data_IF_337770857058
#
_entry.id   IF_337770857058
#
_cell.length_a   1.000
_cell.length_b   1.000
_cell.length_c   1.000
_cell.angle_alpha   90.00
_cell.angle_beta   90.00
_cell.angle_gamma   90.00
#
_symmetry.space_group_name_H-M   'P 1'
#
loop_
_entity.id
_entity.type
_entity.pdbx_description
1 polymer ?
#
# COMPACT_ATOMS: atom_id res chain seq x y z
N UNK A 1 -6.89 17.21 -19.01
CA UNK A 1 -7.35 17.85 -19.86
C UNK A 1 -9.23 18.07 -19.90
N UNK A 2 -9.33 19.25 -20.50
CA UNK A 2 -10.59 19.68 -19.76
C UNK A 2 -11.53 18.98 -21.23
N UNK A 3 -12.35 18.28 -19.60
CA UNK A 3 -13.75 17.10 -20.07
C UNK A 3 -14.78 18.03 -21.18
N UNK A 4 -14.46 17.76 -22.41
CA UNK A 4 -15.14 18.42 -23.38
C UNK A 4 -16.37 17.45 -23.79
N UNK A 5 -16.62 16.45 -22.88
CA UNK A 5 -18.03 15.27 -23.46
C UNK A 5 -19.21 16.27 -23.45
N UNK A 6 -19.25 17.33 -22.54
CA UNK A 6 -20.27 17.76 -21.85
C UNK A 6 -20.67 19.32 -22.35
N UNK A 7 -19.48 19.90 -22.78
CA UNK A 7 -18.96 20.64 -23.90
C UNK A 7 -20.28 20.89 -25.14
N UNK A 8 -20.87 21.86 -25.21
CA UNK A 8 -22.00 21.99 -26.37
C UNK A 8 -20.74 22.97 -27.37
N UNK A 9 -20.85 22.59 -28.47
CA UNK A 9 -20.90 23.32 -29.58
C UNK A 9 -21.20 24.79 -30.00
N UNK A 10 -22.34 24.31 -29.47
CA UNK A 10 -23.72 25.48 -29.69
C UNK A 10 -23.52 26.21 -28.28
N UNK A 11 -23.39 27.32 -28.11
CA UNK A 11 -23.59 28.04 -27.18
C UNK A 11 -24.93 27.86 -26.22
N UNK A 12 -25.07 26.97 -25.22
CA UNK A 12 -26.67 26.69 -25.04
C UNK A 12 -26.70 27.28 -24.06
N UNK A 13 -27.90 27.37 -23.25
CA UNK A 13 -28.19 27.90 -21.81
C UNK A 13 -28.75 26.33 -21.45
N UNK A 14 -27.68 27.00 -19.55
CA UNK A 14 -28.05 25.09 -19.13
C UNK A 14 -29.54 24.64 -19.20
N UNK A 15 -29.74 23.36 -19.74
CA UNK A 15 -30.84 22.57 -19.66
C UNK A 15 -31.35 22.95 -21.37
N UNK A 16 -30.02 23.23 -22.54
CA UNK A 16 -30.74 23.12 -23.64
C UNK A 16 -29.72 21.51 -23.89
N UNK A 17 -30.16 21.35 -25.32
CA UNK A 17 -29.50 19.91 -26.07
C UNK A 17 -28.81 20.09 -26.65
N UNK A 18 -27.55 19.25 -26.75
CA UNK A 18 -26.49 18.77 -27.70
C UNK A 18 -27.20 18.84 -29.25
N UNK A 19 -26.52 18.74 -30.16
CA UNK A 19 -26.42 18.29 -31.65
C UNK A 19 -26.87 17.03 -31.52
N UNK A 20 -26.58 16.03 -30.66
CA UNK A 20 -26.80 14.92 -30.15
C UNK A 20 -28.27 14.43 -29.53
N UNK A 21 -28.78 15.41 -28.87
CA UNK A 21 -30.61 15.86 -28.01
C UNK A 21 -30.24 15.24 -27.06
N UNK A 22 -28.41 15.85 -25.99
CA UNK A 22 -27.98 15.47 -24.76
C UNK A 22 -28.52 16.90 -24.25
N UNK A 23 -28.88 16.90 -22.81
CA UNK A 23 -28.87 18.02 -21.97
C UNK A 23 -27.38 18.58 -21.71
N UNK A 24 -27.35 19.80 -21.79
CA UNK A 24 -26.19 20.44 -20.90
C UNK A 24 -26.29 21.18 -19.57
N UNK A 25 -25.44 20.31 -19.02
CA UNK A 25 -25.59 21.27 -17.31
C UNK A 25 -24.63 22.50 -17.19
N UNK A 26 -23.33 22.93 -18.20
CA UNK A 26 -22.82 23.90 -18.31
C UNK A 26 -22.07 24.18 -19.89
N UNK A 27 -23.07 25.02 -20.14
CA UNK A 27 -23.16 25.96 -21.68
C UNK A 27 -21.78 25.47 -22.32
N UNK A 28 -20.97 26.43 -21.25
CA UNK A 28 -19.75 26.85 -21.87
C UNK A 28 -18.55 25.47 -21.40
N UNK A 29 -18.54 24.71 -20.78
CA UNK A 29 -18.09 23.56 -20.23
C UNK A 29 -17.61 23.44 -18.92
N UNK A 30 -16.66 22.74 -18.68
CA UNK A 30 -15.99 23.15 -17.45
C UNK A 30 -14.90 21.95 -17.25
N UNK A 31 -13.52 22.27 -16.40
CA UNK A 31 -12.34 21.48 -15.98
C UNK A 31 -12.44 21.25 -15.33
N UNK A 32 -12.65 19.83 -14.89
CA UNK A 32 -12.34 18.82 -13.91
C UNK A 32 -11.25 18.92 -13.03
N UNK A 33 -11.15 18.80 -11.84
CA UNK A 33 -9.69 19.29 -11.08
C UNK A 33 -9.66 18.71 -9.63
N UNK A 34 -8.70 17.27 -9.78
CA UNK A 34 -8.60 16.26 -8.91
C UNK A 34 -8.00 17.15 -7.41
N UNK A 35 -8.55 16.57 -6.38
CA UNK A 35 -7.96 16.92 -4.78
C UNK A 35 -7.82 16.25 -4.08
N UNK A 36 -6.67 16.37 -3.13
CA UNK A 36 -6.65 15.38 -2.00
C UNK A 36 -6.38 16.38 -0.58
N UNK A 37 -7.26 16.00 0.52
CA UNK A 37 -6.84 16.03 1.42
C UNK A 37 -6.48 15.34 2.59
N UNK A 38 -4.77 15.06 2.70
CA UNK A 38 -4.40 14.28 3.94
C UNK A 38 -4.42 14.56 5.33
N UNK A 39 -4.81 13.58 6.29
CA UNK A 39 -4.67 13.67 7.49
C UNK A 39 -3.82 12.65 8.03
N UNK A 40 -2.66 13.00 8.27
CA UNK A 40 -1.47 11.94 8.93
C UNK A 40 -0.61 12.49 10.44
N UNK A 41 -0.65 11.14 11.08
CA UNK A 41 -0.09 11.59 12.34
C UNK A 41 0.72 10.48 13.02
N UNK A 42 1.61 10.39 13.56
CA UNK A 42 2.61 9.29 14.62
C UNK A 42 2.77 9.37 15.84
N UNK A 43 2.23 8.61 16.60
CA UNK A 43 3.29 8.34 17.79
C UNK A 43 3.83 7.52 18.43
N UNK A 44 5.12 7.76 18.69
CA UNK A 44 5.80 6.23 19.46
C UNK A 44 6.08 6.61 21.01
N UNK A 45 6.06 5.98 21.33
CA UNK A 45 6.50 5.89 23.06
C UNK A 45 7.28 4.28 23.58
N UNK A 46 8.23 4.66 24.45
CA UNK A 46 8.77 3.53 24.99
C UNK A 46 9.65 3.44 26.17
N UNK A 47 10.25 2.51 26.74
CA UNK A 47 11.12 2.89 27.82
C UNK A 47 12.18 1.67 27.24
N UNK A 48 13.59 1.90 27.70
CA UNK A 48 15.28 1.40 27.67
C UNK A 48 15.55 1.49 29.08
N UNK A 49 16.76 -0.03 28.93
CA UNK A 49 16.92 0.17 30.84
C UNK A 49 17.52 -0.72 30.61
N UNK A 50 18.38 -1.60 31.82
CA UNK A 50 19.30 -2.55 31.77
C UNK A 50 18.81 -3.25 33.31
N UNK A 51 18.75 -4.38 33.42
CA UNK A 51 18.44 -5.61 34.63
C UNK A 51 19.66 -6.04 35.00
N UNK A 52 20.77 -6.33 35.35
CA UNK A 52 21.94 -6.85 35.71
C UNK A 52 22.64 -6.47 33.97
N UNK A 53 22.99 -7.63 33.48
CA UNK A 53 23.81 -7.79 32.32
C UNK A 53 22.80 -7.45 31.18
N UNK A 54 21.42 -7.56 31.18
CA UNK A 54 20.59 -7.42 30.10
C UNK A 54 20.09 -6.16 30.28
N UNK A 55 20.34 -5.60 28.80
CA UNK A 55 19.34 -4.26 28.08
C UNK A 55 18.63 -4.73 27.49
N UNK A 56 17.39 -3.63 27.63
CA UNK A 56 16.39 -3.92 27.32
C UNK A 56 15.38 -2.21 26.45
N UNK A 57 15.21 -2.72 24.98
CA UNK A 57 14.12 -1.50 24.91
C UNK A 57 12.59 -2.63 24.43
N UNK A 58 11.47 -1.49 25.23
CA UNK A 58 10.34 -1.91 25.03
C UNK A 58 9.71 -0.65 24.16
N UNK A 59 9.20 -0.64 22.92
CA UNK A 59 8.86 0.05 22.11
C UNK A 59 7.06 -0.07 21.66
N UNK A 60 6.38 0.69 21.03
CA UNK A 60 5.24 1.48 20.64
C UNK A 60 4.91 2.08 19.83
N UNK A 61 4.77 1.65 18.43
CA UNK A 61 4.51 2.86 17.73
C UNK A 61 2.76 3.05 17.30
N UNK A 62 2.45 3.94 16.78
CA UNK A 62 0.87 3.66 16.03
C UNK A 62 1.07 5.30 15.30
N UNK A 63 0.48 4.52 13.56
CA UNK A 63 0.63 5.92 12.58
C UNK A 63 -0.39 5.53 11.88
N UNK A 64 -1.48 6.66 11.35
CA UNK A 64 -2.18 6.20 10.43
C UNK A 64 -2.62 7.83 9.84
N UNK A 65 -2.65 7.17 8.63
CA UNK A 65 -2.89 8.36 7.09
C UNK A 65 -4.34 8.01 6.77
N UNK A 66 -4.68 9.84 6.33
CA UNK A 66 -6.23 9.30 5.69
C UNK A 66 -6.22 10.29 4.69
N UNK A 67 -6.93 10.10 3.53
CA UNK A 67 -6.52 10.49 2.29
C UNK A 67 -8.15 10.34 2.07
N UNK A 68 -8.77 11.41 1.63
CA UNK A 68 -9.83 11.86 1.26
C UNK A 68 -9.80 12.84 -0.22
N UNK A 69 -10.36 11.64 -1.25
CA UNK A 69 -10.64 11.86 -2.70
C UNK A 69 -11.91 13.37 -3.00
N UNK A 70 -11.53 14.17 -3.82
CA UNK A 70 -12.20 14.71 -4.00
C UNK A 70 -12.46 15.65 -5.62
N UNK A 71 -13.00 15.27 -6.43
CA UNK A 71 -13.76 15.68 -8.03
C UNK A 71 -13.75 17.29 -7.87
N UNK A 72 -13.27 18.05 -8.40
CA UNK A 72 -14.06 19.68 -8.07
C UNK A 72 -13.89 19.98 -9.39
N UNK A 73 -15.21 21.44 -9.62
CA UNK A 73 -15.78 21.75 -11.41
C UNK A 73 -16.08 20.68 -12.09
N UNK A 74 -16.86 19.53 -11.59
CA UNK A 74 -17.16 18.76 -12.23
C UNK A 74 -18.78 18.49 -12.72
N UNK A 75 -19.34 17.54 -13.30
CA UNK A 75 -20.60 17.27 -13.35
C UNK A 75 -20.48 15.42 -13.59
N UNK A 76 -21.73 15.17 -13.43
CA UNK A 76 -22.03 13.86 -13.68
C UNK A 76 -23.47 13.94 -14.52
N UNK A 77 -22.90 13.40 -15.89
CA UNK A 77 -23.52 13.76 -16.80
C UNK A 77 -24.83 12.85 -16.81
N UNK A 78 -25.12 11.67 -16.07
CA UNK A 78 -26.30 11.05 -16.23
C UNK A 78 -26.82 11.28 -15.08
N UNK A 79 -26.35 11.84 -14.31
CA UNK A 79 -27.80 12.69 -12.92
C UNK A 79 -28.31 13.70 -13.30
N UNK A 80 -27.44 14.31 -14.42
CA UNK A 80 -28.31 15.63 -14.59
C UNK A 80 -29.47 15.47 -15.84
N UNK A 81 -29.19 14.04 -16.66
CA UNK A 81 -29.85 13.73 -17.69
C UNK A 81 -31.42 12.94 -16.90
N UNK A 82 -30.86 12.24 -15.67
CA UNK A 82 -32.27 12.02 -15.20
C UNK A 82 -32.93 13.34 -14.05
N UNK A 83 -32.04 14.06 -13.76
CA UNK A 83 -32.64 14.52 -12.59
C UNK A 83 -32.69 15.91 -12.80
N UNK A 84 -32.06 16.27 -14.25
CA UNK A 84 -32.00 18.11 -13.90
C UNK A 84 -31.25 18.73 -13.18
N UNK A 85 -30.01 17.95 -12.30
CA UNK A 85 -29.30 18.40 -11.28
C UNK A 85 -28.06 17.83 -11.66
N UNK A 86 -26.57 18.48 -11.31
CA UNK A 86 -25.58 17.92 -10.92
C UNK A 86 -24.68 18.39 -9.90
N UNK A 87 -24.45 18.45 -8.69
CA UNK A 87 -22.65 18.86 -7.82
C UNK A 87 -22.41 19.28 -8.94
N UNK A 88 -21.18 20.57 -8.59
CA UNK A 88 -20.02 20.75 -9.43
C UNK A 88 -18.77 20.09 -8.38
N UNK A 89 -18.89 19.84 -6.96
CA UNK A 89 -17.60 18.98 -6.66
C UNK A 89 -18.11 17.52 -5.76
N UNK A 90 -17.85 16.47 -5.95
CA UNK A 90 -17.57 15.40 -5.42
C UNK A 90 -16.79 14.46 -4.83
N UNK A 91 -17.06 14.32 -3.36
CA UNK A 91 -16.23 13.52 -2.64
C UNK A 91 -16.15 12.21 -3.15
N UNK A 92 -15.20 11.53 -3.72
CA UNK A 92 -14.90 10.07 -4.33
C UNK A 92 -14.68 8.94 -3.56
N UNK A 93 -14.38 9.44 -1.92
CA UNK A 93 -14.34 8.30 -1.33
C UNK A 93 -12.85 8.87 -0.63
N UNK A 94 -12.24 7.73 0.21
CA UNK A 94 -10.99 7.97 0.66
C UNK A 94 -10.65 6.79 0.73
N UNK A 95 -8.79 6.71 1.22
CA UNK A 95 -8.43 5.35 1.58
C UNK A 95 -7.34 5.80 3.16
N UNK A 96 -7.86 5.09 3.89
CA UNK A 96 -7.10 5.16 5.16
C UNK A 96 -5.83 3.99 5.48
N UNK A 97 -4.89 4.69 5.61
CA UNK A 97 -4.24 3.22 6.08
C UNK A 97 -3.36 3.07 7.48
N UNK A 98 -3.62 2.48 8.66
CA UNK A 98 -2.66 2.58 9.56
C UNK A 98 -1.92 1.50 9.93
N UNK A 99 -0.79 1.79 11.01
CA UNK A 99 -0.18 0.92 11.34
C UNK A 99 0.04 0.83 12.73
N UNK A 100 -0.28 -0.24 13.52
CA UNK A 100 0.63 -0.38 15.30
C UNK A 100 1.50 -1.57 15.08
N UNK A 101 2.38 -0.96 15.48
CA UNK A 101 3.87 -1.92 15.92
C UNK A 101 4.36 -1.92 17.04
N UNK A 102 4.99 -3.08 18.02
CA UNK A 102 4.93 -3.37 19.76
C UNK A 102 6.04 -4.45 19.56
N UNK A 103 7.54 -3.72 19.96
CA UNK A 103 8.63 -3.74 19.88
C UNK A 103 9.17 -4.25 21.28
N UNK A 104 9.68 -5.51 21.17
CA UNK A 104 10.54 -6.05 22.70
C UNK A 104 12.11 -6.06 22.42
N UNK A 105 12.48 -5.70 22.52
CA UNK A 105 14.53 -6.59 22.13
C UNK A 105 15.21 -6.02 23.44
N UNK A 106 15.69 -7.09 23.39
CA UNK A 106 16.89 -7.55 24.62
C UNK A 106 18.61 -7.71 23.85
N UNK A 107 18.76 -7.07 25.09
CA UNK A 107 21.06 -7.77 24.56
C UNK A 107 21.35 -8.24 25.91
N UNK A 108 22.31 -8.84 25.66
CA UNK A 108 23.37 -9.63 26.74
C UNK A 108 24.95 -9.51 26.33
N UNK A 109 25.59 -9.55 26.56
CA UNK A 109 26.84 -10.04 26.30
C UNK A 109 27.50 -10.61 27.49
N UNK A 110 28.55 -11.82 26.85
CA UNK A 110 29.00 -12.76 28.12
C UNK A 110 30.47 -13.08 27.41
N UNK A 111 31.24 -12.83 28.35
CA UNK A 111 32.44 -13.12 28.88
C UNK A 111 33.14 -14.42 28.72
N UNK A 112 33.12 -15.42 27.25
CA UNK A 112 33.70 -16.45 26.85
C UNK A 112 35.44 -16.56 26.60
N UNK A 113 35.94 -15.51 27.31
CA UNK A 113 37.55 -15.38 26.65
C UNK A 113 37.78 -14.99 25.31
N UNK A 114 37.14 -14.61 24.48
CA UNK A 114 37.19 -14.23 22.85
C UNK A 114 37.99 -12.99 23.09
N UNK A 115 38.22 -12.74 21.90
CA UNK A 115 38.76 -11.51 21.90
C UNK A 115 37.10 -10.09 22.31
N UNK A 116 35.93 -9.97 21.71
CA UNK A 116 35.34 -9.07 22.54
C UNK A 116 34.32 -10.30 23.03
N UNK A 117 34.09 -9.71 23.78
CA UNK A 117 32.16 -10.55 24.42
C UNK A 117 31.57 -11.09 23.27
N UNK A 118 30.86 -12.16 23.42
CA UNK A 118 30.28 -12.57 22.57
C UNK A 118 28.54 -11.91 23.23
N UNK A 119 28.33 -11.38 22.11
CA UNK A 119 26.68 -10.30 22.05
C UNK A 119 25.72 -11.51 21.88
N UNK A 120 24.74 -11.19 22.21
CA UNK A 120 23.46 -11.50 21.70
C UNK A 120 22.37 -11.13 21.85
N UNK A 121 21.52 -10.57 20.75
CA UNK A 121 20.43 -10.02 20.89
C UNK A 121 19.15 -10.71 20.27
N UNK A 122 18.54 -10.63 20.83
CA UNK A 122 17.06 -11.25 20.90
C UNK A 122 15.43 -10.44 21.31
N UNK A 123 14.64 -10.84 20.17
CA UNK A 123 13.41 -10.19 20.86
C UNK A 123 11.94 -9.83 20.05
N UNK A 124 11.33 -9.64 20.21
CA UNK A 124 9.61 -9.77 18.75
C UNK A 124 9.48 -8.35 18.59
N UNK A 125 8.56 -8.67 17.80
CA UNK A 125 7.81 -7.70 17.49
C UNK A 125 6.34 -8.16 16.56
N UNK A 126 5.44 -7.72 17.33
CA UNK A 126 3.93 -7.49 17.04
C UNK A 126 3.70 -6.54 16.14
N UNK A 127 3.37 -6.51 14.59
CA UNK A 127 2.59 -5.71 14.10
C UNK A 127 1.41 -5.57 13.38
N UNK A 128 0.45 -4.86 13.36
CA UNK A 128 -0.71 -5.07 12.90
C UNK A 128 -0.81 -3.82 11.98
N UNK A 129 -0.78 -4.36 10.48
CA UNK A 129 -1.53 -2.96 9.18
C UNK A 129 -2.86 -3.15 9.38
N UNK A 130 -3.86 -2.28 8.97
CA UNK A 130 -5.26 -1.77 8.41
C UNK A 130 -5.01 -1.14 7.38
N UNK A 131 -5.59 -0.96 6.41
CA UNK A 131 -6.41 0.05 5.04
C UNK A 131 -7.35 -0.21 5.35
N UNK A 132 -8.06 0.37 4.25
CA UNK A 132 -9.80 1.04 4.06
C UNK A 132 -10.07 1.61 3.32
N UNK A 133 -10.69 1.67 2.54
CA UNK A 133 -11.25 2.18 1.29
C UNK A 133 -12.77 2.89 2.23
N UNK A 134 -12.91 3.81 1.65
CA UNK A 134 -14.41 4.93 1.96
C UNK A 134 -14.97 4.66 0.72
N UNK A 135 -16.25 4.76 0.45
CA UNK A 135 -17.05 5.00 -0.92
C UNK A 135 -17.35 6.11 -0.83
N UNK A 136 -17.43 7.19 -2.47
CA UNK A 136 -18.12 8.07 -2.51
C UNK A 136 -19.60 8.74 -2.17
N UNK A 137 -19.49 9.86 -2.71
CA UNK A 137 -21.47 10.20 -2.44
C UNK A 137 -21.94 9.65 -3.19
N UNK A 138 -23.09 10.10 -3.15
CA UNK A 138 -24.26 9.34 -4.54
C UNK A 138 -23.51 10.01 -5.45
N UNK A 139 -23.54 11.40 -5.84
CA UNK A 139 -23.64 12.08 -7.05
C UNK A 139 -22.03 11.66 -7.57
N UNK A 140 -21.28 11.29 -6.55
CA UNK A 140 -20.21 10.68 -7.34
C UNK A 140 -19.82 9.57 -7.85
N UNK A 141 -21.14 8.74 -7.29
CA UNK A 141 -21.27 7.39 -8.08
C UNK A 141 -22.05 6.72 -8.81
N UNK A 142 -22.89 7.56 -9.17
CA UNK A 142 -24.12 7.92 -10.06
C UNK A 142 -24.17 7.10 -11.23
N UNK A 143 -24.48 5.99 -11.50
CA UNK A 143 -24.10 5.00 -13.28
C UNK A 143 -22.48 5.51 -13.46
N UNK A 144 -22.28 6.32 -14.32
CA UNK A 144 -20.85 6.32 -14.87
C UNK A 144 -19.77 6.79 -13.72
N UNK A 145 -20.75 8.20 -12.42
CA UNK A 145 -20.29 8.91 -11.85
C UNK A 145 -19.55 10.31 -12.49
N UNK A 146 -18.75 10.97 -11.42
CA UNK A 146 -17.91 12.36 -12.22
C UNK A 146 -17.41 12.07 -13.64
N UNK A 147 -17.27 13.15 -13.65
CA UNK A 147 -16.31 13.63 -14.75
C UNK A 147 -15.08 13.36 -14.27
N UNK A 148 -13.85 12.74 -15.08
CA UNK A 148 -12.51 13.14 -14.31
C UNK A 148 -12.03 11.58 -13.72
N UNK A 149 -12.41 11.42 -12.35
CA UNK A 149 -12.21 10.71 -11.44
C UNK A 149 -14.35 10.02 -10.92
N UNK A 150 -14.52 8.49 -11.05
CA UNK A 150 -15.87 8.32 -10.56
C UNK A 150 -15.36 7.94 -9.26
N UNK A 151 -16.35 7.97 -7.76
CA UNK A 151 -16.08 7.82 -6.91
C UNK A 151 -15.95 6.41 -6.35
N UNK A 152 -15.41 5.88 -5.30
CA UNK A 152 -15.65 4.45 -4.88
C UNK A 152 -16.65 4.09 -4.13
N UNK A 153 -17.21 3.10 -5.48
CA UNK A 153 -18.58 2.48 -4.98
C UNK A 153 -18.29 2.04 -4.01
N UNK A 154 -19.64 1.52 -3.27
CA UNK A 154 -19.78 0.91 -1.57
C UNK A 154 -19.28 -0.67 -2.24
N UNK A 155 -19.28 -1.39 -2.60
CA UNK A 155 -18.79 -2.44 -3.56
C UNK A 155 -17.15 -2.24 -3.39
N UNK A 156 -16.84 -1.44 -3.44
CA UNK A 156 -15.21 -1.33 -3.33
C UNK A 156 -14.49 -0.85 -2.42
N UNK A 157 -15.76 -0.59 -1.44
CA UNK A 157 -15.25 -0.01 0.09
C UNK A 157 -15.51 -1.21 1.21
N UNK A 158 -14.37 -0.96 1.82
CA UNK A 158 -14.03 -2.35 2.94
C UNK A 158 -12.63 -1.88 3.64
N UNK A 159 -12.79 -2.72 4.78
CA UNK A 159 -11.15 -3.09 5.97
C UNK A 159 -10.93 -4.13 5.20
N UNK A 160 -9.46 -4.35 5.34
CA UNK A 160 -8.76 -4.98 5.37
C UNK A 160 -7.59 -4.86 6.53
N UNK A 161 -7.08 -6.10 7.12
CA UNK A 161 -5.93 -6.06 8.54
C UNK A 161 -5.34 -7.45 8.27
N UNK A 162 -3.71 -7.33 8.02
CA UNK A 162 -2.69 -8.06 8.36
C UNK A 162 -2.09 -8.10 9.90
N UNK A 163 -1.75 -8.95 10.28
CA UNK A 163 -1.13 -9.30 11.61
C UNK A 163 0.49 -9.98 11.15
N UNK A 164 1.42 -9.69 11.67
CA UNK A 164 2.77 -9.86 11.73
C UNK A 164 3.17 -10.14 13.16
N UNK A 165 3.38 -11.89 13.82
CA UNK A 165 4.40 -11.97 14.77
C UNK A 165 5.54 -12.30 14.30
N UNK A 166 6.42 -11.60 14.62
CA UNK A 166 8.09 -12.14 14.23
C UNK A 166 9.04 -12.16 16.01
N UNK A 167 9.65 -13.23 15.59
CA UNK A 167 10.62 -13.28 16.70
C UNK A 167 12.23 -13.27 16.22
N UNK A 168 13.19 -12.95 16.57
CA UNK A 168 14.80 -12.95 16.27
C UNK A 168 15.72 -13.12 17.15
N UNK A 169 16.79 -13.66 17.09
CA UNK A 169 17.71 -14.16 17.71
C UNK A 169 19.04 -13.76 16.48
N UNK A 170 19.80 -12.89 16.96
CA UNK A 170 21.10 -12.49 16.68
C UNK A 170 22.40 -12.80 17.63
N UNK A 171 23.68 -13.84 17.14
CA UNK A 171 24.69 -13.99 17.86
C UNK A 171 25.63 -13.14 17.28
N UNK A 172 26.52 -12.17 17.72
CA UNK A 172 27.99 -11.83 16.96
C UNK A 172 28.84 -12.03 18.09
N UNK A 173 29.91 -12.61 17.43
CA UNK A 173 31.17 -13.30 17.96
C UNK A 173 32.36 -12.71 17.18
N UNK A 174 33.45 -12.80 18.26
CA UNK A 174 34.75 -12.28 17.68
C UNK A 174 35.60 -13.37 18.49
N UNK A 175 35.94 -14.53 18.26
CA UNK A 175 36.56 -16.05 18.93
C UNK A 175 38.17 -14.86 18.69
N UNK A 176 38.53 -14.27 17.39
CA UNK A 176 40.21 -13.48 17.73
C UNK A 176 40.08 -12.84 17.43
N UNK A 177 40.62 -11.62 17.57
CA UNK A 177 40.85 -10.00 16.98
C UNK A 177 40.74 -10.03 15.33
N UNK A 178 41.52 -11.27 14.68
CA UNK A 178 41.27 -10.85 13.12
C UNK A 178 39.95 -11.58 12.56
N UNK A 179 38.86 -12.01 13.18
CA UNK A 179 37.88 -12.82 12.80
C UNK A 179 36.80 -12.35 13.72
N UNK A 180 35.61 -11.71 13.18
CA UNK A 180 34.46 -11.35 13.49
C UNK A 180 33.21 -12.25 12.99
N UNK A 181 32.52 -12.82 13.16
CA UNK A 181 31.10 -13.52 12.74
C UNK A 181 29.85 -13.10 13.35
N UNK A 182 28.80 -13.26 12.34
CA UNK A 182 27.76 -12.66 12.67
C UNK A 182 26.31 -13.25 12.83
N UNK A 183 25.42 -14.06 13.02
CA UNK A 183 24.42 -15.56 12.49
C UNK A 183 23.18 -14.46 13.25
N UNK A 184 22.23 -14.30 12.43
CA UNK A 184 20.90 -14.17 12.77
C UNK A 184 19.91 -14.81 12.19
N UNK A 185 18.58 -15.08 13.31
CA UNK A 185 17.47 -15.94 12.43
C UNK A 185 16.05 -15.03 12.95
N UNK A 186 15.77 -15.05 12.03
CA UNK A 186 14.34 -14.62 12.34
C UNK A 186 13.20 -15.70 11.64
N UNK A 187 12.48 -15.49 12.97
CA UNK A 187 10.87 -16.49 12.48
C UNK A 187 9.71 -15.33 12.27
N UNK A 188 8.59 -15.30 11.08
CA UNK A 188 7.56 -14.35 11.05
C UNK A 188 6.44 -15.27 10.67
N UNK A 189 5.32 -15.16 11.25
CA UNK A 189 4.06 -15.38 11.30
C UNK A 189 3.13 -14.39 10.75
N UNK A 190 2.61 -14.28 9.72
CA UNK A 190 1.71 -13.58 9.14
C UNK A 190 0.14 -14.30 8.95
N UNK A 191 -0.99 -13.37 9.59
CA UNK A 191 -2.32 -13.60 9.25
C UNK A 191 -2.64 -14.11 8.04
N UNK A 192 -2.56 -14.01 7.27
CA UNK A 192 -2.92 -14.14 5.85
C UNK A 192 -2.08 -15.44 4.73
N UNK A 193 -0.67 -15.45 4.91
CA UNK A 193 -0.24 -16.46 4.11
C UNK A 193 0.73 -16.92 5.08
N UNK A 194 0.78 -17.39 6.25
CA UNK A 194 1.58 -18.39 6.86
C UNK A 194 2.77 -17.52 7.91
N UNK A 195 3.66 -18.73 8.09
CA UNK A 195 4.86 -18.57 8.65
C UNK A 195 6.58 -18.71 7.76
N UNK A 196 7.59 -17.83 8.01
CA UNK A 196 8.80 -17.86 7.20
C UNK A 196 9.53 -17.80 8.37
N UNK A 197 10.76 -18.49 7.65
CA UNK A 197 11.86 -18.28 8.41
C UNK A 197 13.52 -17.75 7.73
N UNK A 198 13.96 -16.84 8.21
CA UNK A 198 14.60 -15.61 7.55
C UNK A 198 16.35 -15.69 8.28
N UNK A 199 17.05 -16.64 7.40
CA UNK A 199 18.50 -16.29 8.21
C UNK A 199 19.82 -15.36 7.76
N UNK A 200 20.47 -15.30 8.15
CA UNK A 200 21.74 -14.43 7.91
C UNK A 200 23.23 -14.12 8.53
N UNK A 201 24.21 -14.87 7.77
CA UNK A 201 25.40 -15.10 7.99
C UNK A 201 26.27 -14.30 7.58
N UNK A 202 26.89 -13.83 8.46
CA UNK A 202 28.19 -12.64 8.01
C UNK A 202 29.40 -13.10 8.70
N UNK A 203 30.22 -12.85 8.08
CA UNK A 203 31.90 -13.57 8.03
C UNK A 203 32.73 -12.05 7.72
N UNK A 204 33.61 -12.16 8.93
CA UNK A 204 34.92 -11.11 8.02
C UNK A 204 36.31 -11.39 8.90
N UNK A 205 37.09 -11.63 7.95
CA UNK A 205 38.74 -11.94 8.25
C UNK A 205 39.57 -10.68 8.25
N UNK A 206 40.43 -9.94 8.97
CA UNK A 206 41.18 -8.95 8.53
C UNK A 206 42.47 -9.43 8.91
N UNK A 207 43.18 -9.98 7.43
CA UNK A 207 44.44 -10.57 7.12
C UNK A 207 46.12 -9.63 7.72
N UNK A 208 45.19 -8.21 7.56
CA UNK A 208 46.23 -7.31 8.02
C UNK A 208 45.50 -6.09 7.90
N UNK A 209 45.91 -4.84 8.86
CA UNK A 209 45.44 -3.53 9.13
C UNK A 209 44.85 -2.78 7.78
N UNK A 210 45.72 -3.53 6.54
CA UNK A 210 45.43 -2.43 5.32
C UNK A 210 44.55 -3.32 4.42
N UNK A 211 43.98 -4.96 4.93
CA UNK A 211 43.39 -5.57 4.08
C UNK A 211 42.52 -7.09 4.99
N UNK A 212 41.38 -6.63 4.50
CA UNK A 212 40.31 -7.28 5.70
C UNK A 212 39.27 -8.00 3.83
N UNK A 213 38.70 -9.03 4.43
CA UNK A 213 37.49 -10.14 3.31
C UNK A 213 36.55 -10.26 4.45
N UNK A 214 35.19 -9.67 3.44
CA UNK A 214 33.72 -9.78 4.84
C UNK A 214 33.01 -10.53 3.09
N UNK A 215 32.17 -11.66 3.41
CA UNK A 215 31.27 -12.51 3.07
C UNK A 215 29.87 -12.29 3.69
N UNK A 216 28.92 -11.94 3.07
CA UNK A 216 27.12 -12.31 4.21
C UNK A 216 26.77 -13.49 2.95
N UNK A 217 25.89 -14.22 3.72
CA UNK A 217 24.66 -15.19 3.14
C UNK A 217 23.63 -14.49 3.68
N UNK A 218 22.59 -14.60 3.28
CA UNK A 218 21.25 -14.19 3.57
C UNK A 218 20.06 -14.88 2.45
N UNK A 219 18.96 -15.07 3.31
CA UNK A 219 17.78 -15.47 2.33
C UNK A 219 16.76 -14.30 2.71
N UNK A 220 15.65 -14.12 1.69
CA UNK A 220 15.32 -12.76 1.58
C UNK A 220 13.25 -13.44 1.57
N UNK A 221 12.76 -12.32 2.25
CA UNK A 221 11.35 -12.67 2.50
C UNK A 221 10.71 -11.45 2.03
N UNK A 222 9.68 -11.23 0.94
CA UNK A 222 8.68 -10.39 0.85
C UNK A 222 7.42 -11.21 0.93
N UNK A 223 6.50 -10.28 1.82
CA UNK A 223 5.60 -10.30 2.27
C UNK A 223 4.52 -10.10 0.77
N UNK A 224 3.37 -10.81 0.43
CA UNK A 224 2.73 -10.46 -0.99
C UNK A 224 1.91 -8.97 -0.36
N UNK A 225 2.17 -7.95 -1.70
CA UNK A 225 1.37 -6.73 -1.41
C UNK A 225 -0.13 -7.35 -0.95
N UNK A 226 -0.83 -6.45 -0.67
CA UNK A 226 -2.41 -6.49 -0.36
C UNK A 226 -2.96 -6.74 -1.60
N UNK A 227 -3.83 -7.44 -1.92
CA UNK A 227 -4.71 -8.05 -3.11
C UNK A 227 -4.84 -6.37 -3.43
N UNK A 228 -4.65 -5.42 -4.22
CA UNK A 228 -5.55 -4.39 -4.72
C UNK A 228 -6.68 -4.60 -4.64
N UNK A 229 -8.24 -4.10 -4.28
CA UNK A 229 -9.54 -4.41 -4.19
C UNK A 229 -8.80 -3.50 -6.03
N UNK A 230 -9.27 -4.61 -7.01
CA UNK A 230 -9.27 -4.16 -8.38
C UNK A 230 -10.39 -3.47 -8.36
N UNK A 231 -10.04 -1.69 -8.64
CA UNK A 231 -10.86 -0.67 -8.66
C UNK A 231 -11.40 -1.55 -10.18
N UNK A 232 -12.89 -2.23 -10.38
CA UNK A 232 -13.30 -2.59 -11.42
C UNK A 232 -13.38 -1.38 -12.45
N UNK A 233 -12.64 -0.99 -13.48
CA UNK A 233 -13.50 -0.28 -14.27
C UNK A 233 -15.21 -0.60 -14.83
N UNK A 234 -16.17 0.08 -14.31
CA UNK A 234 -17.90 0.04 -15.25
C UNK A 234 -17.61 -1.62 -16.16
N UNK A 235 -17.59 -2.88 -16.44
CA UNK A 235 -17.30 -3.67 -17.21
C UNK A 235 -18.68 -3.39 -18.12
N UNK A 236 -18.73 -2.65 -19.37
CA UNK A 236 -19.54 -2.81 -20.09
C UNK A 236 -19.14 -4.32 -20.77
N UNK A 237 -19.70 -5.86 -19.87
CA UNK A 237 -19.50 -6.92 -20.44
C UNK A 237 -19.85 -6.79 -21.97
N UNK A 238 -19.10 -7.15 -22.37
CA UNK A 238 -18.77 -7.71 -23.75
C UNK A 238 -18.18 -8.84 -23.51
N UNK A 239 -18.92 -10.18 -23.61
CA UNK A 239 -18.24 -11.67 -23.90
C UNK A 239 -17.14 -11.64 -24.85
N UNK A 240 -16.21 -11.82 -24.26
CA UNK A 240 -15.00 -11.98 -25.58
C UNK A 240 -15.57 -13.34 -26.23
N UNK A 241 -15.97 -12.71 -27.61
CA UNK A 241 -16.01 -13.70 -28.47
C UNK A 241 -15.28 -15.02 -28.56
N UNK A 242 -14.86 -16.09 -28.66
CA UNK A 242 -14.27 -16.67 -28.48
C UNK A 242 -13.81 -16.78 -30.07
N UNK A 243 -12.31 -16.62 -30.56
CA UNK A 243 -11.75 -16.38 -31.98
C UNK A 243 -11.91 -17.52 -32.52
N UNK A 244 -12.64 -18.74 -32.35
CA UNK A 244 -12.27 -19.54 -33.21
C UNK A 244 -10.79 -19.37 -34.04
N UNK A 245 -9.84 -19.67 -34.70
CA UNK A 245 -9.34 -19.78 -35.67
C UNK A 245 -10.02 -21.46 -36.78
N UNK A 246 -10.74 -20.82 -37.78
CA UNK A 246 -10.36 -21.74 -38.51
C UNK A 246 -9.14 -21.85 -39.44
N UNK A 247 -8.58 -23.55 -39.37
CA UNK A 247 -7.46 -23.46 -40.11
C UNK A 247 -7.45 -23.19 -41.53
N UNK A 248 -6.62 -22.56 -42.47
CA UNK A 248 -6.83 -22.65 -43.32
C UNK A 248 -6.31 -23.93 -44.40
N UNK A 249 -7.66 -24.11 -45.12
CA UNK A 249 -7.25 -25.50 -46.22
C UNK A 249 -6.35 -24.93 -47.44
N UNK A 250 -5.23 -25.50 -46.91
CA UNK A 250 -3.99 -25.28 -48.57
C UNK A 250 -5.02 -26.08 -49.65
N UNK A 251 -5.22 -25.54 -50.75
CA UNK A 251 -5.61 -26.02 -52.36
C UNK A 251 -3.95 -27.21 -52.74
N UNK A 252 -4.51 -28.09 -52.98
CA UNK A 252 -3.47 -28.77 -53.69
C UNK A 252 -3.51 -27.99 -55.60
N UNK A 253 -2.18 -28.16 -55.67
CA UNK A 253 -2.08 -27.73 -57.19
C UNK A 253 -2.62 -29.19 -58.45
#
# INVERSE_FOLDING_TARGET
MPDRVIASPVLGVAGSLTTAGELIPFPLGFNPREGIREDDYAFTGGVKGAVGAVKFDLSTTYGKDKNLIYTLDSANRSLFIDTHFTPRDFYDGSFTSSEFTANADFSTEFDLGMAVPLNVAFGGEYRKNQYSIGSGDPGSIYKEGGQSYPGFRPSDAGTHSRENESLYLDVAASPVAALKLDGAVRYEHYSDFGSQVIFKGTGRYDFSHAFALRGTVSTGFRARPWPNPIIRPPTSRRPLRSCSCRPIRQRPS
#
